data_IF_718774462969
#
_entry.id   IF_718774462969
#
_cell.length_a   1.000
_cell.length_b   1.000
_cell.length_c   1.000
_cell.angle_alpha   90.00
_cell.angle_beta   90.00
_cell.angle_gamma   90.00
#
_symmetry.space_group_name_H-M   'P 1'
#
loop_
_entity.id
_entity.type
_entity.pdbx_description
1 polymer ?
#
# COMPACT_ATOMS: atom_id res chain seq x y z
N UNK A 1 -11.92 23.32 -40.89
CA UNK A 1 -10.55 23.69 -40.57
C UNK A 1 -10.05 23.29 -39.28
N UNK A 2 -9.14 22.49 -39.15
CA UNK A 2 -7.78 22.11 -38.28
C UNK A 2 -7.19 23.16 -37.82
N UNK A 3 -7.51 24.01 -36.42
CA UNK A 3 -6.67 24.95 -36.06
C UNK A 3 -5.23 24.65 -36.31
N UNK A 4 -4.39 25.33 -36.23
CA UNK A 4 -2.96 25.05 -36.56
C UNK A 4 -2.49 24.93 -34.84
N UNK A 5 -1.70 24.05 -34.39
CA UNK A 5 -1.38 23.91 -32.85
C UNK A 5 -1.12 25.08 -32.66
N UNK A 6 -1.44 26.01 -31.51
CA UNK A 6 -1.04 27.31 -30.90
C UNK A 6 0.11 26.65 -29.82
N UNK A 7 1.27 27.40 -29.24
CA UNK A 7 2.12 27.61 -28.69
C UNK A 7 1.41 27.23 -27.03
N UNK A 8 0.50 27.64 -26.86
CA UNK A 8 -0.29 27.63 -25.67
C UNK A 8 -1.31 26.78 -25.23
N UNK A 9 -1.38 25.78 -26.20
CA UNK A 9 -2.39 25.00 -26.29
C UNK A 9 -2.71 23.79 -25.20
N UNK A 10 -1.31 23.07 -24.79
CA UNK A 10 -0.96 22.66 -23.92
C UNK A 10 -1.28 23.33 -22.15
N UNK A 11 -0.78 24.52 -22.09
CA UNK A 11 -1.04 24.99 -21.11
C UNK A 11 -2.69 25.40 -20.44
N UNK A 12 -3.40 25.87 -21.69
CA UNK A 12 -4.76 26.10 -21.95
C UNK A 12 -5.84 24.81 -21.11
N UNK A 13 -4.85 23.60 -22.10
CA UNK A 13 -5.49 22.12 -21.58
C UNK A 13 -5.75 22.29 -20.17
N UNK A 14 -4.30 22.10 -19.54
CA UNK A 14 -4.14 22.17 -17.99
C UNK A 14 -4.91 23.09 -17.27
N UNK A 15 -5.08 24.45 -17.71
CA UNK A 15 -6.05 25.10 -16.89
C UNK A 15 -7.79 24.49 -16.27
N UNK A 16 -7.68 23.79 -17.39
CA UNK A 16 -9.08 23.73 -18.06
C UNK A 16 -9.52 22.04 -17.32
N UNK A 17 -8.12 21.13 -17.33
CA UNK A 17 -8.26 20.17 -16.17
C UNK A 17 -8.62 20.82 -14.91
N UNK A 18 -7.64 22.35 -14.28
CA UNK A 18 -7.30 21.99 -12.58
C UNK A 18 -8.96 22.98 -12.49
N UNK A 19 -9.93 23.70 -12.86
CA UNK A 19 -11.02 23.94 -12.87
C UNK A 19 -11.82 22.74 -12.92
N UNK A 20 -11.76 21.68 -13.66
CA UNK A 20 -12.32 20.25 -13.17
C UNK A 20 -11.96 19.63 -11.91
N UNK A 21 -11.21 20.35 -10.76
CA UNK A 21 -10.24 19.82 -10.09
C UNK A 21 -9.65 18.29 -10.21
N UNK A 22 -8.82 18.71 -10.73
CA UNK A 22 -8.48 17.45 -11.20
C UNK A 22 -7.20 16.33 -9.66
N UNK A 23 -7.57 15.20 -8.96
CA UNK A 23 -6.96 14.87 -8.33
C UNK A 23 -5.98 14.50 -7.84
N UNK A 24 -4.93 15.09 -9.05
CA UNK A 24 -3.61 14.81 -8.87
C UNK A 24 -2.85 15.57 -8.41
N UNK A 25 -3.60 17.15 -8.92
CA UNK A 25 -2.89 18.55 -8.14
C UNK A 25 -3.32 19.01 -7.10
N UNK A 26 -5.21 18.36 -6.41
CA UNK A 26 -4.78 18.12 -4.96
C UNK A 26 -4.25 17.03 -4.02
N UNK A 27 -3.96 15.85 -4.61
CA UNK A 27 -2.76 15.05 -4.04
C UNK A 27 -1.52 15.76 -4.19
N UNK A 28 -1.21 16.83 -5.06
CA UNK A 28 0.38 17.72 -4.78
C UNK A 28 0.39 18.55 -4.01
N UNK A 29 -0.85 19.27 -3.34
CA UNK A 29 -0.71 20.27 -2.92
C UNK A 29 -0.89 19.89 -1.07
N UNK A 30 -0.86 18.59 -1.11
CA UNK A 30 -1.07 18.01 0.39
C UNK A 30 0.09 17.23 0.55
N UNK A 31 1.10 16.57 -0.44
CA UNK A 31 2.15 15.92 0.20
C UNK A 31 3.03 16.46 -0.66
N UNK A 32 4.18 17.23 -0.01
CA UNK A 32 5.21 17.41 -0.64
C UNK A 32 6.45 15.86 -0.80
N UNK A 33 6.54 15.54 -2.33
CA UNK A 33 6.95 14.11 -2.73
C UNK A 33 8.45 14.43 -2.29
N UNK A 34 9.40 15.85 -2.18
CA UNK A 34 10.81 15.84 -2.23
C UNK A 34 11.19 15.24 -0.64
N UNK A 35 10.22 15.11 0.04
CA UNK A 35 10.54 14.67 1.39
C UNK A 35 10.77 13.14 1.78
N UNK A 36 10.60 12.60 0.40
CA UNK A 36 10.99 11.16 -0.11
C UNK A 36 12.36 11.44 -0.69
N UNK A 37 12.68 11.98 -1.16
CA UNK A 37 14.36 12.41 -1.90
C UNK A 37 15.23 11.74 -0.94
N UNK A 38 15.64 11.53 0.03
CA UNK A 38 16.71 11.87 1.22
C UNK A 38 16.88 10.28 1.14
N UNK A 39 15.90 9.58 1.59
CA UNK A 39 15.88 8.22 2.36
C UNK A 39 15.63 7.62 0.57
N UNK A 40 14.92 8.10 -0.67
CA UNK A 40 15.44 6.91 -1.48
C UNK A 40 16.67 6.89 -2.31
N UNK A 41 17.15 8.50 -2.18
CA UNK A 41 18.50 8.41 -2.93
C UNK A 41 19.62 7.69 -2.24
N UNK A 42 19.51 7.91 -0.56
CA UNK A 42 20.21 7.17 0.26
C UNK A 42 20.17 5.37 0.14
N UNK A 43 18.82 5.15 -0.27
CA UNK A 43 18.74 3.43 -0.76
C UNK A 43 19.66 3.41 -2.14
N UNK A 44 19.22 3.65 -3.08
CA UNK A 44 19.70 3.53 -4.46
C UNK A 44 21.29 3.93 -4.51
N UNK A 45 21.52 5.07 -3.62
CA UNK A 45 22.81 4.80 -3.91
C UNK A 45 24.06 4.11 -3.18
N UNK A 46 23.94 3.60 -2.32
CA UNK A 46 23.61 2.44 -1.61
C UNK A 46 24.06 0.90 -2.84
N UNK A 47 23.31 0.96 -3.71
CA UNK A 47 22.69 -0.21 -4.54
C UNK A 47 24.09 0.18 -6.04
N UNK A 48 23.91 1.17 -6.15
CA UNK A 48 24.39 1.69 -7.34
C UNK A 48 26.15 1.58 -6.95
N UNK A 49 26.73 1.20 -6.11
CA UNK A 49 28.34 1.40 -5.35
C UNK A 49 28.85 0.17 -6.39
N UNK A 50 27.87 -0.47 -7.09
CA UNK A 50 28.57 -2.04 -7.36
C UNK A 50 28.16 -2.02 -8.47
N UNK A 51 27.68 -1.20 -9.44
CA UNK A 51 27.49 -1.55 -10.66
C UNK A 51 28.28 0.01 -11.29
N UNK A 52 29.21 -0.27 -12.01
CA UNK A 52 30.17 0.36 -13.09
C UNK A 52 29.76 0.63 -14.60
N UNK A 53 28.74 1.83 -14.63
CA UNK A 53 28.49 2.11 -15.84
C UNK A 53 27.11 2.07 -16.02
N UNK A 54 26.24 2.46 -17.26
CA UNK A 54 25.46 2.39 -17.84
C UNK A 54 24.72 3.73 -18.27
N UNK A 55 22.93 3.39 -18.51
CA UNK A 55 22.21 4.58 -18.62
C UNK A 55 22.32 5.55 -17.31
N UNK A 56 22.16 6.46 -17.25
CA UNK A 56 21.13 7.57 -16.09
C UNK A 56 20.05 6.98 -15.70
N UNK A 57 19.91 6.55 -14.32
CA UNK A 57 18.67 6.56 -13.38
C UNK A 57 17.95 7.34 -13.99
N UNK A 58 16.84 7.00 -13.81
CA UNK A 58 15.58 8.00 -13.74
C UNK A 58 15.66 8.67 -12.13
N UNK A 59 15.01 10.04 -12.22
CA UNK A 59 14.59 10.50 -11.03
C UNK A 59 14.04 9.46 -9.98
N UNK A 60 14.33 9.09 -8.60
CA UNK A 60 13.82 8.32 -7.77
C UNK A 60 12.46 9.07 -7.39
N UNK A 61 11.98 10.18 -7.44
CA UNK A 61 10.79 10.95 -7.05
C UNK A 61 10.17 10.59 -8.00
N UNK A 62 10.58 10.93 -9.54
CA UNK A 62 9.96 10.61 -11.10
C UNK A 62 9.19 9.13 -10.37
N UNK A 63 9.71 8.29 -10.60
CA UNK A 63 9.58 6.33 -10.49
C UNK A 63 8.68 6.37 -9.51
N UNK A 64 9.01 7.08 -7.81
CA UNK A 64 7.98 6.63 -6.88
C UNK A 64 6.75 7.43 -7.51
N UNK A 65 6.78 8.66 -7.55
CA UNK A 65 5.47 8.67 -7.97
C UNK A 65 5.06 8.54 -9.62
N UNK A 66 5.43 7.80 -10.41
CA UNK A 66 4.41 6.32 -11.15
C UNK A 66 4.10 5.13 -10.40
N UNK A 67 4.63 4.85 -9.58
CA UNK A 67 4.15 3.67 -8.24
C UNK A 67 2.87 4.29 -7.71
N UNK A 68 3.04 5.75 -7.48
CA UNK A 68 1.99 5.95 -6.81
C UNK A 68 0.50 6.30 -7.61
N UNK A 69 0.81 6.69 -9.47
CA UNK A 69 0.33 6.95 -10.37
C UNK A 69 -0.62 5.11 -10.31
N UNK A 70 0.50 4.56 -10.39
CA UNK A 70 -0.12 3.19 -10.69
C UNK A 70 -1.11 2.49 -9.89
N UNK A 71 -0.73 2.76 -8.91
CA UNK A 71 -1.95 2.55 -7.56
C UNK A 71 -3.43 3.07 -7.19
N UNK A 72 -2.80 4.30 -7.35
CA UNK A 72 -3.85 5.31 -7.65
C UNK A 72 -5.22 4.88 -8.24
N UNK A 73 -4.64 4.67 -9.49
CA UNK A 73 -5.51 4.45 -10.85
C UNK A 73 -5.70 2.65 -11.07
N UNK A 74 -4.99 1.88 -10.41
CA UNK A 74 -5.36 0.48 -10.65
C UNK A 74 -5.05 -0.20 -11.74
N UNK A 75 -3.77 0.13 -12.13
CA UNK A 75 -3.29 -0.06 -13.62
C UNK A 75 -1.76 -0.95 -13.54
N UNK A 76 -1.68 -1.83 -14.81
CA UNK A 76 -0.61 -2.75 -14.69
C UNK A 76 0.77 -2.34 -15.15
N UNK A 77 1.76 -2.48 -15.05
CA UNK A 77 3.43 -1.92 -15.62
C UNK A 77 2.81 -1.25 -17.23
N UNK A 78 2.42 -2.05 -17.92
CA UNK A 78 2.19 -1.71 -19.38
C UNK A 78 1.13 -0.54 -19.48
N UNK A 79 0.33 -0.64 -18.90
CA UNK A 79 -1.12 0.84 -18.95
C UNK A 79 -0.93 1.62 -18.53
N UNK A 80 0.40 1.98 -17.34
CA UNK A 80 0.90 3.15 -16.66
C UNK A 80 1.81 3.80 -18.11
N UNK A 81 2.51 3.03 -18.26
CA UNK A 81 3.78 3.53 -19.44
C UNK A 81 2.35 4.17 -20.73
N UNK A 82 1.84 3.50 -20.64
CA UNK A 82 1.17 4.31 -21.84
C UNK A 82 0.16 5.57 -21.38
N UNK A 83 -0.34 5.41 -20.27
CA UNK A 83 -1.11 6.39 -19.54
C UNK A 83 -0.63 7.81 -19.98
N UNK A 84 0.86 7.65 -19.26
CA UNK A 84 1.76 8.52 -18.97
C UNK A 84 1.75 9.18 -20.14
N UNK A 85 1.87 8.77 -21.29
CA UNK A 85 2.01 9.18 -22.74
C UNK A 85 0.60 9.94 -23.40
N UNK A 86 -0.31 9.38 -22.54
CA UNK A 86 -1.51 9.66 -23.26
C UNK A 86 -2.28 10.89 -22.24
N UNK A 87 -1.74 11.08 -20.94
CA UNK A 87 -2.88 11.79 -20.26
C UNK A 87 -1.84 13.16 -19.89
N UNK A 88 -2.33 14.26 -19.92
CA UNK A 88 -1.26 15.45 -19.88
C UNK A 88 -1.52 15.81 -17.99
N UNK A 89 -2.59 15.22 -17.47
CA UNK A 89 -2.56 15.09 -15.77
C UNK A 89 -1.61 14.48 -15.45
N UNK A 90 -1.18 13.12 -16.10
CA UNK A 90 -0.31 12.55 -15.27
C UNK A 90 1.13 13.07 -15.40
N UNK A 91 1.49 13.44 -16.64
CA UNK A 91 2.83 14.36 -17.28
C UNK A 91 3.14 15.44 -16.29
N UNK A 92 1.67 16.26 -16.23
CA UNK A 92 1.92 17.46 -15.31
C UNK A 92 2.24 16.95 -13.55
N UNK A 93 1.42 15.80 -13.28
CA UNK A 93 1.98 14.98 -11.99
C UNK A 93 3.23 14.44 -11.60
N UNK A 94 3.88 14.35 -12.68
CA UNK A 94 5.02 13.82 -12.46
C UNK A 94 6.26 14.84 -13.06
N UNK A 95 6.08 16.25 -13.77
CA UNK A 95 6.90 17.07 -13.99
C UNK A 95 7.48 16.76 -15.45
N UNK A 96 6.99 16.08 -16.67
CA UNK A 96 7.86 15.81 -17.33
C UNK A 96 6.83 16.59 -18.22
N UNK A 97 7.39 17.18 -19.37
CA UNK A 97 7.44 17.85 -20.51
C UNK A 97 6.58 16.80 -21.53
N UNK A 98 5.53 17.39 -22.23
CA UNK A 98 5.48 16.31 -23.59
C UNK A 98 7.09 15.32 -24.54
N UNK A 99 7.87 15.78 -24.61
CA UNK A 99 9.03 15.54 -25.31
C UNK A 99 10.05 14.95 -23.91
N UNK A 100 9.10 14.93 -22.96
CA UNK A 100 10.41 13.95 -21.96
C UNK A 100 10.62 12.34 -21.91
N UNK A 101 11.54 11.82 -21.92
CA UNK A 101 11.54 10.32 -22.08
C UNK A 101 10.84 9.47 -20.71
N UNK A 102 10.07 8.72 -21.25
CA UNK A 102 8.91 7.93 -20.25
C UNK A 102 9.43 6.70 -19.84
N UNK A 103 9.87 6.55 -18.43
CA UNK A 103 10.35 5.14 -17.93
C UNK A 103 9.69 3.80 -18.52
N UNK A 104 10.02 2.69 -19.25
CA UNK A 104 8.89 1.81 -19.87
C UNK A 104 8.77 0.79 -18.44
N UNK A 105 7.68 -0.20 -18.85
CA UNK A 105 7.01 -1.05 -18.26
C UNK A 105 7.91 -1.95 -16.85
N UNK A 106 8.84 -2.49 -17.83
CA UNK A 106 10.25 -3.29 -17.07
C UNK A 106 10.88 -2.05 -16.42
N UNK A 107 11.44 -0.91 -16.39
CA UNK A 107 11.88 -0.14 -15.77
C UNK A 107 11.09 0.34 -14.38
N UNK A 108 9.46 0.39 -14.62
CA UNK A 108 9.00 0.86 -13.33
C UNK A 108 9.12 -0.61 -12.22
N UNK A 109 8.63 -1.62 -13.21
CA UNK A 109 9.01 -3.03 -12.56
C UNK A 109 10.05 -3.06 -12.05
N UNK A 110 11.58 -2.68 -12.38
CA UNK A 110 12.74 -3.32 -11.13
C UNK A 110 12.68 -2.28 -10.09
N UNK A 111 12.35 -0.72 -10.42
CA UNK A 111 12.49 0.21 -9.29
C UNK A 111 11.52 -0.54 -8.59
N UNK A 112 9.93 -0.46 -8.44
CA UNK A 112 9.37 -1.58 -7.29
C UNK A 112 9.99 -3.10 -6.88
N UNK A 113 10.81 -3.65 -7.43
CA UNK A 113 10.53 -4.57 -6.98
C UNK A 113 12.39 -4.55 -6.19
N UNK A 114 12.73 -3.53 -6.19
CA UNK A 114 14.15 -3.08 -5.67
C UNK A 114 13.29 -2.65 -4.15
N UNK A 115 12.32 -1.89 -4.34
CA UNK A 115 11.91 -0.94 -2.96
C UNK A 115 11.27 -2.12 -2.29
N UNK A 116 10.53 -3.09 -2.80
CA UNK A 116 10.01 -4.26 -2.08
C UNK A 116 11.15 -4.98 -1.27
N UNK A 117 12.01 -5.42 -2.27
CA UNK A 117 12.94 -6.30 -1.56
C UNK A 117 14.30 -5.43 -0.58
N UNK A 118 14.16 -4.28 -0.87
CA UNK A 118 15.05 -3.64 -0.28
C UNK A 118 14.63 -3.10 1.82
N UNK A 119 13.16 -3.37 1.64
CA UNK A 119 12.02 -3.26 3.22
C UNK A 119 12.00 -1.65 2.66
N UNK A 120 11.99 -0.79 1.61
CA UNK A 120 11.60 0.58 1.39
C UNK A 120 10.40 0.73 1.68
N UNK A 121 9.28 0.02 1.42
CA UNK A 121 7.55 0.41 1.33
C UNK A 121 7.26 0.74 2.40
N UNK A 122 7.70 0.08 4.18
CA UNK A 122 7.10 0.16 4.77
C UNK A 122 8.06 1.68 5.65
N UNK A 123 9.50 2.08 5.16
CA UNK A 123 10.09 2.81 5.50
C UNK A 123 9.58 4.23 5.09
N UNK A 124 9.09 4.41 3.90
CA UNK A 124 8.08 5.15 3.06
C UNK A 124 6.88 5.60 3.29
N UNK A 125 6.50 4.84 3.76
CA UNK A 125 4.95 4.92 4.96
C UNK A 125 5.36 5.43 6.03
N UNK A 126 6.00 4.79 6.60
CA UNK A 126 6.58 5.87 8.15
C UNK A 126 7.01 7.15 7.84
N UNK A 127 7.94 7.50 7.09
CA UNK A 127 7.81 8.74 6.03
C UNK A 127 6.89 9.74 6.31
N UNK A 128 5.45 9.38 5.34
CA UNK A 128 4.68 9.86 5.19
C UNK A 128 3.62 10.24 6.29
N UNK A 129 3.62 9.24 7.15
CA UNK A 129 2.86 9.09 8.60
C UNK A 129 3.62 10.26 9.38
N UNK A 130 5.02 10.44 9.44
CA UNK A 130 5.49 11.33 10.09
C UNK A 130 5.23 13.05 9.55
N UNK A 131 5.20 12.99 8.39
CA UNK A 131 4.97 13.96 7.62
C UNK A 131 3.54 14.38 7.66
N UNK A 132 2.59 13.45 7.72
CA UNK A 132 1.25 14.05 7.86
C UNK A 132 0.76 14.57 9.49
N UNK A 133 1.92 13.81 10.20
CA UNK A 133 1.65 14.34 11.71
C UNK A 133 1.79 15.45 11.99
N UNK A 134 3.38 15.83 11.67
CA UNK A 134 3.96 17.04 11.46
C UNK A 134 2.81 18.05 10.97
N UNK A 135 2.33 18.07 10.41
CA UNK A 135 1.60 18.71 9.67
C UNK A 135 0.18 18.73 10.29
N UNK A 136 -0.13 18.42 11.31
CA UNK A 136 -1.39 18.36 12.19
C UNK A 136 -2.23 17.62 11.39
N UNK A 137 -2.19 16.78 10.39
CA UNK A 137 -3.73 16.27 9.78
C UNK A 137 -3.76 14.96 10.18
N UNK A 138 -2.93 13.90 11.31
CA UNK A 138 -3.32 13.33 11.80
C UNK A 138 -3.91 13.67 13.31
N UNK A 139 -5.15 13.56 13.84
CA UNK A 139 -5.99 14.15 14.81
C UNK A 139 -5.79 13.06 16.28
N UNK A 140 -5.29 12.25 16.09
CA UNK A 140 -4.58 11.42 17.88
C UNK A 140 -5.83 11.27 18.62
N UNK A 141 -7.11 11.63 17.96
CA UNK A 141 -8.29 11.23 19.14
C UNK A 141 -8.61 9.75 19.19
N UNK A 142 -8.04 8.71 18.59
CA UNK A 142 -8.91 7.14 19.02
C UNK A 142 -8.03 6.40 17.45
N UNK A 143 -8.60 5.30 17.66
CA UNK A 143 -7.64 4.15 16.48
C UNK A 143 -8.87 3.42 15.96
N UNK A 144 -8.77 2.88 15.05
CA UNK A 144 -9.68 2.41 14.12
C UNK A 144 -8.83 1.16 13.86
N UNK A 145 -9.17 -0.19 14.16
CA UNK A 145 -8.61 -1.49 13.90
C UNK A 145 -9.40 -2.63 13.06
N UNK A 146 -9.06 -2.51 12.11
CA UNK A 146 -9.90 -3.59 10.88
C UNK A 146 -9.10 -4.39 10.21
N UNK A 147 -9.59 -5.24 9.86
CA UNK A 147 -8.65 -6.49 8.72
C UNK A 147 -9.27 -6.98 7.36
N UNK A 148 -8.95 -6.88 6.35
CA UNK A 148 -9.64 -6.85 5.17
C UNK A 148 -8.77 -8.31 4.48
N UNK A 149 -9.62 -9.23 3.87
CA UNK A 149 -8.83 -9.93 2.81
C UNK A 149 -8.35 -10.27 1.52
N UNK A 150 -7.30 -10.28 1.46
CA UNK A 150 -6.73 -9.91 0.01
C UNK A 150 -6.13 -11.33 -0.82
N UNK A 151 -6.92 -11.76 -1.86
CA UNK A 151 -7.18 -12.73 -2.47
C UNK A 151 -6.19 -12.76 -3.25
N UNK A 152 -5.39 -13.93 -3.45
CA UNK A 152 -4.36 -14.07 -4.92
C UNK A 152 -5.08 -14.57 -6.16
N UNK A 153 -4.90 -13.62 -6.78
CA UNK A 153 -6.08 -13.48 -8.08
C UNK A 153 -5.60 -14.90 -8.82
N UNK A 154 -4.82 -15.47 -9.18
CA UNK A 154 -4.52 -16.12 -9.71
C UNK A 154 -3.67 -17.56 -9.23
N UNK A 155 -4.24 -19.06 -9.52
CA UNK A 155 -3.38 -20.35 -9.07
C UNK A 155 -3.50 -20.64 -7.92
N UNK A 156 -4.77 -20.83 -7.29
CA UNK A 156 -4.87 -21.07 -6.01
C UNK A 156 -4.51 -22.32 -5.61
N UNK A 157 -3.57 -22.71 -4.71
CA UNK A 157 -3.07 -23.81 -4.17
C UNK A 157 -4.41 -24.97 -4.26
N UNK A 158 -4.65 -26.25 -4.23
CA UNK A 158 -5.56 -27.09 -3.07
C UNK A 158 -5.40 -27.09 -2.17
N UNK A 159 -6.28 -27.56 -1.40
CA UNK A 159 -5.93 -27.83 0.28
C UNK A 159 -4.96 -28.74 0.68
N UNK A 160 -4.83 -30.07 0.03
CA UNK A 160 -3.82 -30.89 -0.04
C UNK A 160 -2.55 -30.35 -0.56
N UNK A 161 -1.92 -30.12 -1.17
CA UNK A 161 -1.27 -28.48 -1.90
C UNK A 161 -0.67 -27.60 -0.54
N UNK A 162 -1.63 -26.79 -0.37
CA UNK A 162 -1.43 -25.91 0.64
C UNK A 162 -0.77 -26.75 2.42
N UNK A 163 -0.89 -27.86 2.40
CA UNK A 163 -0.82 -28.81 3.55
C UNK A 163 0.56 -29.15 3.82
N UNK A 164 0.89 -29.58 2.25
CA UNK A 164 2.47 -29.99 2.13
C UNK A 164 3.25 -28.85 2.21
N UNK A 165 2.81 -27.60 1.89
CA UNK A 165 3.55 -26.55 1.32
C UNK A 165 3.50 -26.13 3.50
N UNK A 166 2.61 -26.16 4.31
CA UNK A 166 3.10 -25.86 5.52
C UNK A 166 3.88 -27.04 6.29
N UNK A 167 4.11 -27.83 5.79
CA UNK A 167 5.16 -29.22 6.36
C UNK A 167 6.39 -28.81 5.48
N UNK A 168 6.35 -27.56 4.90
CA UNK A 168 7.65 -27.36 3.99
C UNK A 168 8.06 -28.32 3.19
N UNK A 169 7.24 -28.82 2.59
CA UNK A 169 7.33 -29.85 1.05
C UNK A 169 6.49 -29.48 0.42
N UNK A 170 7.51 -28.71 -1.02
CA UNK A 170 6.75 -28.66 -2.26
C UNK A 170 6.21 -30.32 -3.18
N UNK A 171 4.78 -29.99 -3.29
CA UNK A 171 4.61 -30.80 -3.87
C UNK A 171 5.58 -31.39 -5.29
N UNK A 172 5.35 -32.72 -5.49
CA UNK A 172 6.42 -33.52 -6.54
C UNK A 172 5.97 -33.03 -7.94
N UNK A 173 5.14 -32.59 -8.36
CA UNK A 173 3.80 -32.95 -9.27
C UNK A 173 4.13 -31.33 -9.91
N UNK A 174 4.81 -30.51 -8.63
CA UNK A 174 5.48 -29.20 -9.62
C UNK A 174 6.52 -28.85 -10.13
N UNK A 175 6.47 -28.98 -11.64
CA UNK A 175 7.95 -29.09 -12.18
C UNK A 175 7.83 -27.20 -12.09
N UNK A 176 9.16 -26.47 -12.70
CA UNK A 176 10.06 -25.39 -11.92
C UNK A 176 9.01 -24.47 -12.70
N UNK A 177 8.16 -24.09 -13.74
CA UNK A 177 7.06 -23.56 -14.22
C UNK A 177 6.02 -23.32 -13.24
N UNK A 178 5.40 -24.36 -13.08
CA UNK A 178 4.54 -24.49 -12.01
C UNK A 178 4.59 -23.44 -10.71
N UNK A 179 5.54 -24.14 -10.20
CA UNK A 179 6.28 -23.18 -9.15
C UNK A 179 6.91 -21.88 -9.09
N UNK A 180 6.86 -21.01 -10.29
CA UNK A 180 6.82 -19.96 -10.17
C UNK A 180 5.83 -18.65 -10.76
N UNK A 181 4.72 -19.98 -10.65
CA UNK A 181 3.23 -19.23 -11.02
C UNK A 181 2.22 -19.48 -9.72
N UNK A 182 2.76 -20.19 -8.69
CA UNK A 182 2.09 -20.86 -7.59
C UNK A 182 2.53 -19.22 -6.86
N UNK A 183 1.90 -19.19 -5.26
CA UNK A 183 2.39 -18.54 -4.12
C UNK A 183 2.03 -19.54 -3.52
N UNK A 184 3.27 -19.65 -2.31
CA UNK A 184 3.50 -20.73 -1.77
C UNK A 184 3.63 -20.28 -0.11
N UNK A 185 3.52 -18.90 0.19
CA UNK A 185 2.68 -18.03 1.30
C UNK A 185 1.45 -18.17 1.73
N UNK A 186 0.47 -18.05 0.54
CA UNK A 186 -1.01 -17.83 0.13
C UNK A 186 -1.52 -18.68 1.53
N UNK A 187 -2.34 -18.28 2.37
CA UNK A 187 -3.46 -19.01 3.08
C UNK A 187 -5.24 -19.52 3.03
N UNK A 188 -5.77 -20.68 2.93
CA UNK A 188 -7.36 -20.32 3.17
C UNK A 188 -7.09 -20.10 4.07
N UNK A 189 -9.17 -19.19 4.32
CA UNK A 189 -9.48 -18.87 5.37
C UNK A 189 -11.12 -19.08 4.77
N UNK A 190 -11.78 -19.47 5.99
CA UNK A 190 -13.12 -19.21 5.46
C UNK A 190 -13.87 -17.68 6.27
N UNK A 191 -14.37 -16.85 5.71
CA UNK A 191 -15.05 -15.69 6.28
C UNK A 191 -16.57 -15.98 5.72
N UNK A 192 -17.37 -15.96 6.62
CA UNK A 192 -19.19 -15.61 6.26
C UNK A 192 -19.68 -16.79 4.98
N UNK A 193 -19.07 -18.18 5.81
CA UNK A 193 -19.71 -19.33 4.47
C UNK A 193 -18.78 -19.38 3.06
N UNK A 194 -17.87 -18.70 2.94
CA UNK A 194 -17.13 -18.37 1.68
C UNK A 194 -15.36 -19.14 1.98
N UNK A 195 -15.43 -19.74 1.32
CA UNK A 195 -13.14 -19.47 1.34
C UNK A 195 -12.87 -18.75 0.35
N UNK A 196 -11.32 -18.13 1.15
CA UNK A 196 -10.71 -17.57 0.21
C UNK A 196 -9.14 -17.91 0.52
N UNK A 197 -8.71 -17.74 -0.34
CA UNK A 197 -6.71 -18.16 -0.81
C UNK A 197 -6.24 -16.83 -0.79
N UNK A 198 -5.23 -16.42 0.08
CA UNK A 198 -4.07 -15.44 -0.14
C UNK A 198 -3.94 -14.69 1.38
N UNK A 199 -4.13 -13.44 1.39
CA UNK A 199 -3.82 -12.82 2.65
C UNK A 199 -4.82 -12.02 3.41
N UNK A 200 -3.87 -11.12 4.64
CA UNK A 200 -5.08 -10.33 5.49
C UNK A 200 -4.23 -9.33 5.47
N UNK A 201 -4.92 -8.00 4.98
CA UNK A 201 -4.25 -6.58 5.58
C UNK A 201 -4.89 -6.48 6.78
N UNK A 202 -4.26 -6.31 8.06
CA UNK A 202 -4.55 -5.43 9.02
C UNK A 202 -4.34 -3.97 9.36
N UNK A 203 -4.85 -3.36 9.60
CA UNK A 203 -4.57 -1.70 9.68
C UNK A 203 -5.08 -1.02 10.56
N UNK A 204 -4.41 0.21 11.11
CA UNK A 204 -4.97 1.01 12.16
C UNK A 204 -5.03 2.29 11.12
N UNK A 205 -5.93 2.85 11.82
CA UNK A 205 -6.37 4.19 11.36
C UNK A 205 -6.60 5.03 12.47
N UNK A 206 -6.55 6.41 12.22
CA UNK A 206 -6.90 7.62 12.93
C UNK A 206 -8.61 7.75 12.46
N UNK A 207 -9.04 7.65 13.98
CA UNK A 207 -10.70 7.77 13.94
C UNK A 207 -10.97 8.51 13.30
N UNK A 208 -10.47 9.81 13.41
CA UNK A 208 -11.19 11.09 12.45
C UNK A 208 -10.83 11.50 11.19
N UNK A 209 -9.73 11.18 10.73
CA UNK A 209 -9.35 11.52 9.81
C UNK A 209 -9.40 10.11 8.74
N UNK A 210 -9.71 8.84 8.81
CA UNK A 210 -9.40 7.60 8.40
C UNK A 210 -7.88 7.46 8.09
N UNK A 211 -7.47 8.01 8.33
CA UNK A 211 -5.97 8.49 7.30
C UNK A 211 -5.36 6.75 8.11
N UNK A 212 -4.88 5.74 6.93
CA UNK A 212 -3.61 4.19 8.19
C UNK A 212 -2.71 5.08 8.59
N UNK A 213 -1.97 4.72 9.99
CA UNK A 213 -1.05 5.17 10.71
C UNK A 213 -0.01 3.96 10.75
N UNK A 214 -0.92 2.70 10.78
CA UNK A 214 0.10 1.61 10.78
C UNK A 214 -0.90 0.52 9.82
N UNK A 215 0.04 0.05 9.62
CA UNK A 215 -0.72 -1.79 9.00
C UNK A 215 0.22 -3.27 8.84
N UNK A 216 -0.36 -3.92 8.91
CA UNK A 216 0.38 -5.30 8.76
C UNK A 216 -0.14 -6.11 7.89
N UNK A 217 0.39 -6.83 7.27
CA UNK A 217 -0.05 -8.43 6.31
C UNK A 217 0.15 -8.96 7.02
N UNK A 218 -0.48 -10.54 6.58
CA UNK A 218 -0.48 -11.81 7.00
C UNK A 218 -0.57 -12.43 6.03
N UNK A 219 -0.71 -13.91 6.13
CA UNK A 219 -1.32 -15.08 5.69
C UNK A 219 -3.17 -14.88 6.11
N UNK A 220 -3.72 -15.42 4.81
CA UNK A 220 -5.19 -15.06 4.94
C UNK A 220 -5.95 -15.90 6.66
N UNK A 221 -5.42 -17.29 6.96
CA UNK A 221 -5.48 -18.05 8.42
C UNK A 221 -4.94 -17.21 9.21
N UNK A 222 -4.39 -16.48 9.98
CA UNK A 222 -4.51 -15.77 10.79
C UNK A 222 -5.26 -14.90 11.72
N UNK A 223 -5.80 -15.20 12.61
CA UNK A 223 -6.85 -14.23 13.12
C UNK A 223 -6.90 -12.92 13.10
N UNK A 224 -7.43 -12.03 13.39
CA UNK A 224 -7.51 -10.97 13.15
C UNK A 224 -7.36 -10.19 14.46
N UNK A 225 -7.63 -10.85 15.77
CA UNK A 225 -7.42 -10.33 17.35
C UNK A 225 -5.71 -10.44 17.31
N UNK A 226 -4.88 -11.54 16.63
CA UNK A 226 -3.82 -11.63 16.84
C UNK A 226 -2.98 -10.62 16.77
N UNK A 227 -3.02 -9.47 15.39
CA UNK A 227 -2.10 -8.41 15.11
C UNK A 227 -2.57 -6.97 16.47
N UNK A 228 -3.89 -6.90 17.01
CA UNK A 228 -3.97 -6.00 17.87
C UNK A 228 -3.28 -5.86 18.68
N UNK A 229 -2.48 -6.61 19.16
CA UNK A 229 -1.17 -6.17 20.23
C UNK A 229 0.21 -5.46 19.26
N UNK A 230 0.40 -6.12 17.68
CA UNK A 230 1.09 -5.26 16.76
C UNK A 230 0.77 -4.41 16.54
N UNK A 231 -0.47 -3.83 16.03
CA UNK A 231 -0.64 -2.58 15.70
C UNK A 231 -0.91 -1.40 16.53
N UNK A 232 -0.80 -1.54 18.07
CA UNK A 232 -0.82 -0.98 18.74
C UNK A 232 -0.03 -0.67 19.91
N UNK A 233 0.51 1.31 19.61
CA UNK A 233 1.56 1.23 20.16
C UNK A 233 1.85 1.94 21.55
N UNK A 234 2.15 1.99 22.20
CA UNK A 234 1.71 2.50 23.85
C UNK A 234 2.09 4.13 23.77
N UNK A 235 3.51 4.18 22.73
CA UNK A 235 3.87 6.03 23.24
C UNK A 235 2.87 6.90 22.12
N UNK A 236 2.10 5.88 20.92
CA UNK A 236 1.45 6.81 20.20
C UNK A 236 0.04 6.29 20.25
N UNK A 237 -0.55 5.61 21.01
CA UNK A 237 -2.01 5.88 20.77
C UNK A 237 -2.35 5.49 22.20
N UNK A 238 -1.28 5.52 23.10
CA UNK A 238 -1.76 6.01 24.67
C UNK A 238 -2.66 7.16 25.06
N UNK A 239 -3.19 6.85 26.06
CA UNK A 239 -4.43 7.45 26.07
C UNK A 239 -5.39 7.89 25.29
N UNK A 240 -5.23 7.29 24.17
CA UNK A 240 -6.39 7.10 22.87
C UNK A 240 -7.41 6.17 23.20
N UNK A 241 -8.51 6.00 22.62
CA UNK A 241 -9.54 4.90 22.44
C UNK A 241 -9.39 3.88 21.43
N UNK A 242 -9.26 2.88 21.13
CA UNK A 242 -9.21 1.69 20.31
C UNK A 242 -10.82 1.60 19.70
N UNK A 243 -11.10 1.18 18.79
CA UNK A 243 -12.71 0.95 18.56
C UNK A 243 -12.01 -0.50 17.17
N UNK A 244 -12.75 -1.58 17.68
CA UNK A 244 -12.80 -2.49 16.49
C UNK A 244 -13.69 -3.71 16.69
N UNK A 245 -13.97 -4.53 15.77
CA UNK A 245 -15.49 -5.34 15.63
C UNK A 245 -15.58 -6.12 16.94
N UNK A 246 -16.68 -6.75 17.21
CA UNK A 246 -16.53 -8.00 18.47
C UNK A 246 -15.35 -9.12 17.98
N UNK A 247 -14.63 -9.26 17.15
CA UNK A 247 -13.36 -10.44 16.85
C UNK A 247 -12.78 -9.74 17.96
N UNK A 248 -12.16 -8.81 17.86
CA UNK A 248 -11.22 -8.51 18.69
C UNK A 248 -11.33 -8.54 19.96
N UNK A 249 -12.91 -8.79 20.42
CA UNK A 249 -12.80 -8.90 21.76
C UNK A 249 -12.24 -10.27 22.93
N UNK A 250 -11.52 -10.38 23.46
CA UNK A 250 -10.96 -10.85 24.53
C UNK A 250 -10.90 -10.32 25.69
N UNK A 251 -10.54 -11.04 26.48
CA UNK A 251 -9.73 -10.62 28.40
C UNK A 251 -8.50 -10.34 27.89
N UNK A 252 -7.63 -10.81 27.20
CA UNK A 252 -6.13 -11.36 26.58
C UNK A 252 -5.96 -9.40 25.98
N UNK A 253 -7.04 -9.12 24.96
CA UNK A 253 -6.71 -7.91 24.24
C UNK A 253 -7.39 -6.57 25.49
N UNK A 254 -8.32 -7.17 26.14
CA UNK A 254 -8.66 -6.20 26.99
C UNK A 254 -6.81 -5.71 28.28
N UNK A 255 -6.77 -6.96 28.52
CA UNK A 255 -5.10 -6.79 28.98
C UNK A 255 -4.15 -5.76 28.47
N UNK A 256 -4.15 -6.14 26.85
CA UNK A 256 -3.04 -5.60 26.25
C UNK A 256 -3.41 -4.18 26.14
N UNK A 257 -4.41 -3.36 25.93
CA UNK A 257 -5.07 -2.37 25.87
C UNK A 257 -4.65 -1.40 27.34
N UNK A 258 -5.33 -1.86 28.45
CA UNK A 258 -4.68 -1.50 29.56
C UNK A 258 -2.67 -1.46 29.74
N UNK A 259 -2.35 -2.60 29.88
CA UNK A 259 -0.74 -1.99 29.52
C UNK A 259 -0.12 -0.90 28.54
N UNK A 260 -1.22 -0.63 27.80
CA UNK A 260 -0.98 -0.08 27.03
C UNK A 260 -1.25 1.54 27.44
N UNK A 261 -1.83 1.68 28.13
CA UNK A 261 -2.69 2.42 28.58
C UNK A 261 -3.97 3.54 26.68
N UNK A 262 -4.52 2.50 26.79
CA UNK A 262 -5.07 2.74 25.81
C UNK A 262 -6.93 1.94 26.30
N UNK A 263 -7.43 3.26 25.68
CA UNK A 263 -9.05 2.95 26.15
C UNK A 263 -9.67 1.49 24.89
N UNK A 264 -10.48 0.75 25.93
CA UNK A 264 -10.82 -0.48 25.01
C UNK A 264 -12.59 -0.03 24.44
N UNK A 265 -12.92 0.49 23.12
CA UNK A 265 -14.12 0.78 22.73
C UNK A 265 -14.35 0.01 21.78
N UNK A 266 -13.94 -1.67 22.14
CA UNK A 266 -13.94 -2.71 20.95
C UNK A 266 -15.64 -3.12 21.41
N UNK A 267 -16.18 -3.56 20.43
CA UNK A 267 -17.76 -4.70 19.94
C UNK A 267 -18.34 -5.02 21.17
N UNK A 268 -19.03 -5.58 22.01
CA UNK A 268 -19.57 -6.44 22.62
C UNK A 268 -20.33 -7.42 21.36
N UNK A 269 -19.96 -8.43 22.04
CA UNK A 269 -20.56 -9.91 21.00
C UNK A 269 -21.94 -10.14 21.23
N UNK A 270 -22.96 -9.33 20.57
CA UNK A 270 -24.09 -9.43 20.78
C UNK A 270 -24.15 -11.13 20.66
N UNK A 271 -24.96 -11.34 22.17
CA UNK A 271 -25.48 -13.33 22.33
C UNK A 271 -26.96 -12.84 21.63
N UNK A 272 -27.26 -14.17 20.66
CA UNK A 272 -28.52 -14.11 19.68
C UNK A 272 -29.68 -14.27 21.10
N UNK A 273 -30.48 -12.95 21.61
CA UNK A 273 -31.32 -12.92 22.38
C UNK A 273 -32.71 -14.36 21.87
N UNK A 274 -32.62 -15.41 23.00
CA UNK A 274 -33.45 -16.27 22.08
C UNK A 274 -35.10 -15.66 23.04
N UNK A 275 -35.46 -15.52 22.12
CA UNK A 275 -36.93 -14.77 22.21
C UNK A 275 -37.70 -16.36 22.03
#
# INVERSE_FOLDING_TARGET
MSKARGLFDEQIRLEKLSKKQDPLERLSSHIDFEYFRKPLEKFFKKEAANNKGGRPAYDCILMFKILILQRYYNVSNDAIEYAILDRLSFMRFLGLGINNPVPDAKTIWLFRDKLTSGGMIEKLFSYLDKQLDKDGIIVHKGKLVDASIVEVPIQRNSRDENKQLKEGEVPEDWGENKLRQKDLDAQWVTHNGKNYFGYKNHIKADSKTKLITDYKATTANIHDSEMLDELLDKKEDGGQSVYADSAYRSEALEEVCRKKNIESSIHEKGYPINL
#
